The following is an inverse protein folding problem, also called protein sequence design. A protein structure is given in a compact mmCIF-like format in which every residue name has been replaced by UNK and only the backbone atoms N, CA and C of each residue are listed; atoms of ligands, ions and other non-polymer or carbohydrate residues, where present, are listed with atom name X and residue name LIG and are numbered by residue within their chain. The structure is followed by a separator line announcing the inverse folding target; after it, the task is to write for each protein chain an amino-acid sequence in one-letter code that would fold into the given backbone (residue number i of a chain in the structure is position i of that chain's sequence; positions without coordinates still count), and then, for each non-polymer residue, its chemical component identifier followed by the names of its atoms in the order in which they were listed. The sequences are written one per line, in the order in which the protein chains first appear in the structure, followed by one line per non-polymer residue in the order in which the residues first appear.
data_IF_331332365298
#
_entry.id   IF_331332365298
#
_cell.length_a   1.000
_cell.length_b   1.000
_cell.length_c   1.000
_cell.angle_alpha   90.00
_cell.angle_beta   90.00
_cell.angle_gamma   90.00
#
_symmetry.space_group_name_H-M   'P 1'
#
loop_
_entity.id
_entity.type
_entity.pdbx_description
1 polymer ?
#
# COMPACT_ATOMS: atom_id res chain seq x y z
N UNK A 1 6.76 35.15 -0.65
CA UNK A 1 6.43 34.44 0.33
C UNK A 1 7.36 33.15 0.26
N UNK A 2 8.38 32.85 0.74
CA UNK A 2 9.19 31.38 0.97
C UNK A 2 8.04 30.83 1.15
N UNK A 3 8.02 30.00 0.32
CA UNK A 3 7.16 28.66 0.50
C UNK A 3 8.07 27.95 1.71
N UNK A 4 7.55 27.05 2.83
CA UNK A 4 8.06 26.40 3.89
C UNK A 4 8.66 25.40 3.03
N UNK A 5 9.48 24.49 3.41
CA UNK A 5 10.69 23.58 2.66
C UNK A 5 9.43 22.05 2.18
N UNK A 6 8.36 22.09 3.06
CA UNK A 6 7.57 20.89 3.20
C UNK A 6 6.65 20.96 2.50
N UNK A 7 6.25 21.92 2.16
CA UNK A 7 5.34 22.45 1.12
C UNK A 7 5.99 22.23 -0.17
N UNK A 8 6.73 23.00 0.35
CA UNK A 8 7.48 22.59 -1.80
C UNK A 8 7.98 21.10 -1.97
N UNK A 9 8.42 19.91 -0.52
CA UNK A 9 8.16 19.18 -1.29
C UNK A 9 7.10 18.14 -1.54
N UNK A 10 5.90 18.72 -0.70
CA UNK A 10 4.55 18.39 -1.56
C UNK A 10 4.65 18.86 -2.39
N UNK A 11 4.42 19.85 -2.90
CA UNK A 11 4.24 20.45 -4.22
C UNK A 11 4.64 19.81 -5.63
N UNK A 12 6.27 18.90 -5.21
CA UNK A 12 6.81 18.38 -6.20
C UNK A 12 6.43 16.80 -6.22
N UNK A 13 6.49 16.38 -4.68
CA UNK A 13 5.60 14.55 -5.06
C UNK A 13 4.07 14.68 -5.59
N UNK A 14 3.21 16.06 -5.87
CA UNK A 14 1.90 16.00 -6.11
C UNK A 14 2.43 16.11 -8.08
N UNK A 15 3.39 16.71 -8.57
CA UNK A 15 3.77 16.98 -9.66
C UNK A 15 4.22 15.46 -10.14
N UNK A 16 5.12 15.20 -9.36
CA UNK A 16 5.95 13.64 -9.39
C UNK A 16 4.91 12.49 -9.76
N UNK A 17 4.18 12.85 -8.92
CA UNK A 17 2.82 11.54 -9.17
C UNK A 17 1.88 11.38 -10.41
N UNK A 18 1.32 12.57 -10.62
CA UNK A 18 1.33 13.16 -11.94
C UNK A 18 1.74 12.43 -13.30
N UNK A 19 3.36 12.69 -13.28
CA UNK A 19 4.01 12.44 -14.52
C UNK A 19 3.91 10.72 -14.18
N UNK A 20 4.41 10.08 -13.02
CA UNK A 20 4.22 8.96 -13.01
C UNK A 20 3.42 8.23 -13.13
N UNK A 21 1.97 8.36 -13.17
CA UNK A 21 0.35 7.85 -13.18
C UNK A 21 0.47 7.90 -15.01
N UNK A 22 1.42 9.10 -16.01
CA UNK A 22 0.91 9.52 -17.27
C UNK A 22 1.79 8.10 -17.68
N UNK A 23 3.03 8.37 -17.67
CA UNK A 23 4.73 7.97 -18.24
C UNK A 23 4.98 6.43 -18.03
N UNK A 24 4.07 6.23 -16.67
CA UNK A 24 5.07 5.13 -15.62
C UNK A 24 6.43 5.62 -14.96
N UNK A 25 6.78 4.84 -14.35
CA UNK A 25 7.81 5.58 -13.28
C UNK A 25 9.48 4.92 -14.03
N UNK A 26 9.28 4.13 -14.52
CA UNK A 26 10.93 3.64 -15.26
C UNK A 26 11.11 5.19 -16.82
N UNK A 27 9.96 5.19 -17.25
CA UNK A 27 10.41 5.81 -18.12
C UNK A 27 10.30 7.89 -17.71
N UNK A 28 10.27 8.18 -16.29
CA UNK A 28 10.06 9.39 -15.54
C UNK A 28 11.26 9.43 -15.33
N UNK A 29 11.99 10.47 -15.81
CA UNK A 29 13.37 11.74 -15.43
C UNK A 29 13.21 12.22 -14.83
N UNK A 30 14.13 13.41 -14.07
CA UNK A 30 14.21 14.41 -13.32
C UNK A 30 13.77 15.66 -13.80
N UNK A 31 13.81 15.92 -15.34
CA UNK A 31 13.89 16.78 -16.17
C UNK A 31 11.97 16.91 -16.26
N UNK A 32 11.12 15.60 -16.21
CA UNK A 32 9.88 15.73 -16.55
C UNK A 32 9.31 16.78 -15.64
N UNK A 33 9.79 16.38 -13.94
CA UNK A 33 9.25 16.84 -12.94
C UNK A 33 9.39 18.09 -13.00
N UNK A 34 11.03 18.39 -13.43
CA UNK A 34 11.26 19.80 -13.74
C UNK A 34 10.17 20.84 -14.28
N UNK A 35 10.02 20.25 -15.36
CA UNK A 35 8.85 20.65 -16.11
C UNK A 35 7.13 21.29 -15.63
N UNK A 36 6.94 19.87 -15.28
CA UNK A 36 5.94 19.56 -14.56
C UNK A 36 5.85 20.61 -13.04
N UNK A 37 6.80 21.01 -11.93
CA UNK A 37 6.51 21.93 -11.55
C UNK A 37 7.15 23.04 -11.36
N UNK A 38 7.34 23.50 -12.65
CA UNK A 38 8.06 24.80 -13.17
C UNK A 38 9.59 25.49 -12.29
N UNK A 39 10.48 24.43 -11.71
CA UNK A 39 11.49 24.69 -11.25
C UNK A 39 12.30 24.20 -11.52
N UNK A 40 13.85 25.24 -11.34
CA UNK A 40 14.70 25.47 -12.16
C UNK A 40 15.82 24.16 -11.13
N UNK A 41 16.77 23.82 -12.35
CA UNK A 41 17.51 22.46 -12.07
C UNK A 41 17.74 22.41 -10.33
N UNK A 42 18.36 23.86 -10.03
CA UNK A 42 18.61 23.81 -8.70
C UNK A 42 17.55 23.91 -7.85
N UNK A 43 16.64 24.15 -7.80
CA UNK A 43 15.31 24.19 -7.04
C UNK A 43 14.64 22.77 -6.81
N UNK A 44 15.24 22.00 -7.87
CA UNK A 44 14.18 20.31 -7.83
C UNK A 44 15.27 19.46 -6.74
N UNK A 45 16.61 19.54 -7.33
CA UNK A 45 17.85 19.09 -7.02
C UNK A 45 17.91 19.34 -5.66
N UNK A 46 17.94 20.73 -5.18
CA UNK A 46 17.72 20.73 -3.51
C UNK A 46 17.00 19.90 -2.93
N UNK A 47 15.61 19.39 -3.04
CA UNK A 47 14.88 18.87 -2.27
C UNK A 47 14.99 17.07 -2.69
N UNK A 48 15.37 17.01 -4.32
CA UNK A 48 14.95 15.43 -4.21
C UNK A 48 16.87 15.24 -5.54
N UNK A 49 17.57 14.12 -4.91
CA UNK A 49 18.28 13.32 -6.28
C UNK A 49 18.06 13.03 -7.07
N UNK A 50 17.20 12.15 -6.79
CA UNK A 50 16.25 11.19 -7.79
C UNK A 50 14.96 10.68 -8.13
N UNK A 51 14.21 10.32 -9.32
CA UNK A 51 13.13 10.12 -8.65
C UNK A 51 12.64 9.01 -7.91
N UNK A 52 13.41 7.65 -7.61
CA UNK A 52 13.41 7.18 -6.52
C UNK A 52 13.10 7.74 -4.97
N UNK A 53 13.92 8.60 -4.72
CA UNK A 53 14.12 9.54 -3.89
C UNK A 53 12.32 10.29 -3.17
N UNK A 54 11.83 10.66 -4.38
CA UNK A 54 10.35 10.93 -4.63
C UNK A 54 9.59 9.97 -4.48
N UNK A 55 9.76 8.94 -4.79
CA UNK A 55 8.79 7.90 -4.89
C UNK A 55 8.72 7.19 -3.63
N UNK A 56 9.84 7.06 -2.93
CA UNK A 56 9.98 6.94 -1.12
C UNK A 56 9.28 7.50 -0.56
N UNK A 57 9.73 8.77 -1.04
CA UNK A 57 8.73 10.29 -0.24
C UNK A 57 7.07 10.01 0.02
N UNK A 58 6.83 9.80 -1.59
CA UNK A 58 5.31 9.71 -1.28
C UNK A 58 4.79 7.98 -1.01
N UNK A 59 5.22 7.46 -1.18
CA UNK A 59 4.98 5.66 -0.26
C UNK A 59 5.26 6.24 1.52
N UNK A 60 6.26 6.83 1.87
CA UNK A 60 6.18 7.38 3.35
C UNK A 60 4.82 8.18 3.86
N UNK A 61 4.67 8.86 3.34
CA UNK A 61 3.53 9.56 3.26
C UNK A 61 2.10 8.92 2.85
N UNK A 62 2.32 8.66 2.45
CA UNK A 62 0.98 7.48 2.00
C UNK A 62 0.24 6.74 3.02
N UNK A 63 1.82 5.55 3.51
CA UNK A 63 1.45 4.47 4.46
C UNK A 63 0.89 5.30 5.99
N UNK A 64 1.84 6.84 6.37
CA UNK A 64 1.32 7.25 7.17
C UNK A 64 -0.17 7.37 7.43
N UNK A 65 -0.98 8.27 6.30
CA UNK A 65 -2.30 9.16 5.90
C UNK A 65 -2.84 7.42 6.19
N UNK A 66 -2.36 6.61 5.55
CA UNK A 66 -2.92 5.05 5.78
C UNK A 66 -3.51 4.66 7.14
N UNK A 67 -2.26 4.41 8.11
CA UNK A 67 -2.24 4.28 9.45
C UNK A 67 -3.14 5.26 10.28
N UNK A 68 -3.42 6.60 9.96
CA UNK A 68 -4.25 7.42 10.68
C UNK A 68 -5.42 6.80 10.12
N UNK A 69 -6.03 6.68 9.28
CA UNK A 69 -7.71 6.31 8.80
C UNK A 69 -7.77 5.09 9.48
N UNK A 70 -7.35 4.33 9.09
CA UNK A 70 -7.46 2.62 9.98
C UNK A 70 -7.47 3.10 11.43
N UNK A 71 -6.36 3.30 12.17
CA UNK A 71 -6.41 3.40 13.15
C UNK A 71 -7.64 4.23 14.16
N UNK A 72 -7.89 5.50 13.08
CA UNK A 72 -9.28 6.11 13.71
C UNK A 72 -10.89 5.33 13.35
N UNK A 73 -10.76 4.27 12.35
CA UNK A 73 -11.87 3.51 11.83
C UNK A 73 -12.06 2.98 12.90
N UNK A 74 -10.95 2.16 13.23
CA UNK A 74 -10.68 0.70 14.69
C UNK A 74 -11.30 1.58 15.86
N UNK A 75 -11.42 2.31 16.01
CA UNK A 75 -11.71 3.05 17.46
C UNK A 75 -12.95 3.82 17.51
N UNK A 76 -13.22 4.61 16.79
CA UNK A 76 -14.40 5.67 16.41
C UNK A 76 -15.78 4.35 16.21
N UNK A 77 -15.66 3.37 15.18
CA UNK A 77 -16.62 2.70 14.82
C UNK A 77 -17.37 0.99 15.63
N UNK A 78 -16.34 0.82 16.67
CA UNK A 78 -16.10 -0.22 17.06
C UNK A 78 -16.33 -1.33 16.66
N UNK A 79 -15.86 -1.41 15.33
CA UNK A 79 -15.85 -2.56 14.07
C UNK A 79 -15.66 -4.40 14.67
N UNK A 80 -16.87 -4.92 14.63
CA UNK A 80 -16.97 -5.72 14.75
C UNK A 80 -16.50 -6.58 13.42
N UNK A 81 -14.85 -7.55 13.12
CA UNK A 81 -14.74 -7.74 12.04
C UNK A 81 -14.80 -9.69 12.59
N UNK A 82 -15.74 -10.06 11.02
CA UNK A 82 -15.76 -11.53 10.95
C UNK A 82 -15.21 -12.01 9.89
N UNK A 83 -14.35 -13.32 9.77
CA UNK A 83 -13.88 -13.73 8.99
C UNK A 83 -14.59 -13.16 7.47
N UNK A 84 -15.77 -12.97 7.24
CA UNK A 84 -16.16 -12.74 6.02
C UNK A 84 -16.17 -11.52 5.72
N UNK A 85 -16.54 -10.75 6.82
CA UNK A 85 -16.21 -8.74 6.81
C UNK A 85 -14.58 -8.81 6.32
N UNK A 86 -13.60 -9.43 6.93
CA UNK A 86 -12.22 -8.95 6.62
C UNK A 86 -11.45 -9.70 5.34
N UNK A 87 -12.19 -10.74 4.48
CA UNK A 87 -12.34 -11.68 3.79
C UNK A 87 -12.77 -10.29 2.60
N UNK A 88 -13.77 -9.87 2.46
CA UNK A 88 -14.59 -8.82 1.42
C UNK A 88 -13.90 -7.62 1.92
N UNK A 89 -12.96 -7.21 2.94
CA UNK A 89 -12.14 -6.14 2.96
C UNK A 89 -10.35 -6.35 1.91
N UNK A 90 -10.08 -7.47 2.28
CA UNK A 90 -9.06 -7.77 1.28
C UNK A 90 -9.43 -7.55 -0.03
N UNK A 91 -10.62 -8.58 -0.61
CA UNK A 91 -10.84 -8.57 -1.87
C UNK A 91 -11.28 -7.07 -2.49
N UNK A 92 -11.62 -6.12 -1.57
CA UNK A 92 -12.07 -4.80 -2.15
C UNK A 92 -10.91 -3.84 -2.48
N UNK A 93 -9.74 -4.03 -1.61
CA UNK A 93 -8.74 -3.87 -1.52
C UNK A 93 -7.70 -3.67 -3.10
N UNK A 94 -7.75 -5.26 -3.08
CA UNK A 94 -7.26 -5.95 -4.30
C UNK A 94 -7.78 -5.22 -5.83
N UNK A 95 -9.23 -4.81 -5.61
CA UNK A 95 -10.37 -4.70 -6.82
C UNK A 95 -10.14 -3.24 -6.38
N UNK A 96 -9.39 -2.33 -5.75
CA UNK A 96 -9.53 -1.16 -5.73
C UNK A 96 -8.54 -0.30 -6.82
N UNK A 97 -9.46 0.34 -7.70
CA UNK A 97 -8.87 1.10 -9.36
C UNK A 97 -8.52 2.64 -8.54
N UNK A 98 -7.75 3.08 -8.09
CA UNK A 98 -7.70 4.54 -7.72
C UNK A 98 -5.50 4.95 -8.08
N UNK A 99 -5.31 5.97 -8.07
CA UNK A 99 -3.78 6.14 -8.03
C UNK A 99 -3.21 6.21 -7.44
N UNK A 100 -3.42 5.87 -5.77
CA UNK A 100 -2.50 5.02 -4.67
C UNK A 100 -2.34 3.69 -5.09
N UNK A 101 -2.67 2.70 -5.65
CA UNK A 101 -3.09 1.43 -5.74
C UNK A 101 -1.76 1.33 -7.27
N UNK A 102 -1.68 2.13 -7.85
CA UNK A 102 -0.98 2.51 -9.10
C UNK A 102 0.29 2.57 -8.99
N UNK A 103 0.96 3.70 -7.90
CA UNK A 103 1.72 3.74 -7.35
C UNK A 103 2.28 2.98 -6.63
N UNK A 104 1.31 2.26 -5.59
CA UNK A 104 2.30 1.42 -5.24
C UNK A 104 2.35 0.01 -5.82
N UNK A 105 1.87 -0.37 -6.80
CA UNK A 105 2.41 -1.32 -7.59
C UNK A 105 3.95 -0.85 -8.36
N UNK A 106 3.67 0.13 -8.69
CA UNK A 106 5.18 0.99 -9.35
C UNK A 106 5.86 0.61 -8.51
N UNK A 107 5.76 1.02 -7.24
CA UNK A 107 6.64 0.59 -5.64
C UNK A 107 7.45 -0.40 -6.02
N UNK A 108 6.52 -1.31 -5.84
CA UNK A 108 6.52 -2.80 -5.45
C UNK A 108 7.54 -3.32 -6.63
N UNK A 109 7.06 -2.93 -8.14
CA UNK A 109 8.07 -3.36 -9.22
C UNK A 109 9.62 -2.78 -9.02
N UNK A 110 9.93 -1.67 -8.60
CA UNK A 110 11.44 -0.99 -8.28
C UNK A 110 11.76 -1.85 -7.26
N UNK A 111 11.20 -2.38 -5.98
CA UNK A 111 12.04 -2.95 -4.95
C UNK A 111 12.93 -4.31 -5.87
N UNK A 112 13.25 -4.33 -6.60
CA UNK A 112 14.30 -5.36 -7.17
C UNK A 112 15.65 -4.55 -7.34
N UNK A 113 15.42 -2.84 -7.71
CA UNK A 113 17.03 -2.12 -8.60
C UNK A 113 17.13 -1.03 -7.60
N UNK A 114 16.22 -1.41 -6.39
CA UNK A 114 16.55 0.04 -5.47
C UNK A 114 16.85 -0.56 -4.12
N UNK A 115 17.87 -0.64 -3.02
CA UNK A 115 17.83 -1.21 -2.18
C UNK A 115 17.39 -0.24 -0.76
N UNK A 116 16.94 1.21 -0.56
CA UNK A 116 16.34 2.16 0.23
C UNK A 116 14.93 2.01 -0.52
N UNK A 117 14.55 1.63 -1.25
CA UNK A 117 12.88 1.32 -1.68
C UNK A 117 12.53 -0.28 -0.63
N UNK A 118 13.71 -1.35 -1.16
CA UNK A 118 13.25 -2.35 -0.34
C UNK A 118 13.28 -2.59 1.25
N UNK A 119 14.18 -1.63 2.15
CA UNK A 119 14.54 -1.14 2.83
C UNK A 119 12.66 0.12 3.88
N UNK A 120 12.56 0.28 2.76
CA UNK A 120 11.22 1.00 2.74
C UNK A 120 9.87 0.33 3.17
N UNK A 121 10.19 -0.79 1.94
CA UNK A 121 9.34 -2.14 2.28
C UNK A 121 8.91 -2.77 2.88
N UNK A 122 10.48 -2.80 4.14
CA UNK A 122 10.23 -4.06 5.06
C UNK A 122 9.52 -3.00 6.24
N UNK A 123 9.79 -1.97 6.31
CA UNK A 123 9.12 -0.90 7.35
C UNK A 123 8.07 -1.03 7.13
N UNK A 124 7.20 -0.56 5.88
CA UNK A 124 5.80 -0.44 5.84
C UNK A 124 5.21 -1.57 5.62
N UNK A 125 5.87 -2.86 5.93
CA UNK A 125 5.46 -4.27 6.21
C UNK A 125 5.12 -4.45 7.66
N UNK A 126 6.16 -4.19 8.29
CA UNK A 126 6.11 -4.56 9.70
C UNK A 126 5.14 -3.68 10.13
N UNK A 127 5.33 -2.49 9.96
CA UNK A 127 3.83 -1.28 10.35
C UNK A 127 2.44 -2.00 10.04
N UNK A 128 2.39 -2.71 8.81
CA UNK A 128 1.05 -3.19 8.24
C UNK A 128 0.38 -4.33 9.52
N UNK A 129 1.78 -5.34 9.32
CA UNK A 129 1.50 -6.31 10.63
C UNK A 129 0.91 -5.52 11.86
N UNK A 130 1.62 -4.53 12.20
CA UNK A 130 0.93 -4.14 13.65
C UNK A 130 -0.25 -3.84 13.58
N UNK A 131 -0.55 -2.98 12.27
CA UNK A 131 -1.59 -2.02 12.19
C UNK A 131 -2.99 -3.80 12.24
N UNK A 132 -2.43 -4.78 11.42
CA UNK A 132 -3.14 -5.82 11.89
C UNK A 132 -3.65 -6.67 12.84
N UNK A 133 -2.39 -6.68 13.42
CA UNK A 133 -2.60 -6.98 15.05
C UNK A 133 -3.26 -6.46 15.93
N UNK A 134 -3.62 -4.63 15.67
CA UNK A 134 -4.45 -4.19 16.40
C UNK A 134 -6.22 -4.23 16.04
N UNK A 135 -5.89 -4.34 14.92
CA UNK A 135 -7.19 -4.58 13.85
C UNK A 135 -7.67 -6.44 15.06
N UNK A 136 -6.83 -7.03 15.03
CA UNK A 136 -7.12 -8.48 15.67
C UNK A 136 -7.22 -8.70 16.62
N UNK A 137 -6.37 -8.10 17.72
CA UNK A 137 -6.71 -7.94 19.15
C UNK A 137 -8.14 -7.32 19.75
N UNK A 138 -8.80 -6.86 19.15
CA UNK A 138 -10.30 -6.43 19.40
C UNK A 138 -10.99 -7.13 19.66
N UNK A 139 -10.79 -8.35 18.96
CA UNK A 139 -11.87 -9.21 18.24
C UNK A 139 -11.72 -10.63 18.73
N UNK A 140 -9.93 -10.94 19.21
CA UNK A 140 -9.60 -12.35 19.27
C UNK A 140 -8.98 -12.35 20.52
N UNK A 141 -9.26 -13.47 21.66
CA UNK A 141 -8.50 -13.51 22.66
C UNK A 141 -6.57 -14.43 22.10
N UNK A 142 -6.94 -14.75 20.82
CA UNK A 142 -5.71 -15.34 20.81
C UNK A 142 -5.24 -14.91 18.95
N UNK A 143 -3.99 -13.87 18.44
CA UNK A 143 -3.36 -13.61 17.73
C UNK A 143 -2.99 -14.24 16.90
N UNK A 144 -3.07 -14.22 15.59
CA UNK A 144 -2.80 -14.77 13.98
C UNK A 144 -1.08 -14.66 14.40
N UNK A 145 -0.72 -15.85 13.73
CA UNK A 145 1.37 -15.36 13.73
C UNK A 145 1.36 -14.17 12.96
N UNK A 146 2.59 -13.44 12.77
CA UNK A 146 2.95 -12.72 11.99
C UNK A 146 3.53 -13.20 10.45
N UNK A 147 3.67 -14.59 10.52
CA UNK A 147 3.94 -15.32 9.43
C UNK A 147 2.54 -15.35 8.18
N UNK A 148 1.56 -15.31 9.44
CA UNK A 148 -0.18 -15.24 8.80
C UNK A 148 -0.10 -14.27 8.26
N UNK A 149 -0.15 -12.91 9.11
CA UNK A 149 0.03 -11.35 8.38
C UNK A 149 0.83 -11.66 7.40
N UNK A 150 1.64 -12.08 7.32
CA UNK A 150 2.66 -11.35 6.02
C UNK A 150 2.32 -12.55 4.68
N UNK A 151 1.71 -13.76 4.92
CA UNK A 151 1.26 -14.48 4.10
C UNK A 151 0.09 -13.66 2.91
N UNK A 152 -0.87 -12.38 3.66
CA UNK A 152 -1.42 -11.90 3.89
C UNK A 152 -1.22 -11.10 2.83
N UNK A 153 -0.34 -10.04 3.37
CA UNK A 153 -0.03 -9.23 2.65
C UNK A 153 1.15 -9.44 0.99
N UNK A 154 1.18 -10.25 1.50
CA UNK A 154 1.71 -11.06 -0.24
C UNK A 154 0.75 -12.05 -1.00
N UNK A 155 -0.31 -11.88 -0.33
CA UNK A 155 -1.58 -12.17 -1.20
C UNK A 155 -2.20 -10.83 -1.93
N UNK A 156 -2.23 -9.98 -0.96
CA UNK A 156 -2.53 -8.40 -1.36
C UNK A 156 -1.76 -7.70 -2.43
N UNK A 157 -0.39 -8.22 -2.56
CA UNK A 157 0.13 -7.46 -3.29
C UNK A 157 0.35 -8.38 -4.44
N UNK A 158 0.00 -9.58 -4.40
CA UNK A 158 0.11 -10.59 -5.71
C UNK A 158 -1.06 -10.24 -6.42
N UNK A 159 -2.11 -10.08 -5.75
CA UNK A 159 -3.86 -9.69 -6.35
C UNK A 159 -3.32 -8.20 -6.71
N UNK A 160 -3.00 -7.01 -6.67
CA UNK A 160 -2.46 -5.69 -6.76
C UNK A 160 -1.80 -5.90 -8.15
N UNK A 161 -1.10 -6.70 -8.35
CA UNK A 161 0.16 -7.09 -9.27
C UNK A 161 -0.73 -7.77 -10.21
N UNK A 162 -1.49 -8.52 -10.04
CA UNK A 162 -2.18 -9.47 -11.21
C UNK A 162 -3.44 -8.67 -12.07
N UNK A 163 -4.02 -7.28 -10.96
CA UNK A 163 -4.80 -6.22 -11.56
C UNK A 163 -4.11 -5.23 -12.60
N UNK A 164 -2.87 -4.83 -11.65
CA UNK A 164 -2.25 -3.70 -12.40
C UNK A 164 -1.39 -3.86 -13.98
N UNK A 165 -1.10 -4.71 -13.79
CA UNK A 165 0.06 -5.94 -14.18
C UNK A 165 -0.02 -6.65 -15.36
N UNK A 166 -1.33 -7.60 -14.75
CA UNK A 166 -1.55 -8.49 -15.98
C UNK A 166 -3.39 -8.26 -16.46
N UNK A 167 -3.54 -6.87 -16.19
CA UNK A 167 -5.02 -7.04 -16.69
C UNK A 167 -5.98 -7.87 -15.45
N UNK A 168 -5.65 -7.95 -15.02
CA UNK A 168 -7.12 -8.84 -14.24
C UNK A 168 -8.21 -8.62 -13.79
N UNK A 169 -7.87 -7.10 -13.38
CA UNK A 169 -9.19 -6.72 -12.70
C UNK A 169 -10.49 -7.14 -12.97
N UNK A 170 -10.90 -7.51 -14.74
CA UNK A 170 -12.32 -7.55 -14.84
C UNK A 170 -12.57 -9.00 -14.46
N UNK A 171 -11.41 -9.63 -14.75
CA UNK A 171 -11.64 -11.29 -14.11
C UNK A 171 -11.99 -11.46 -13.14
N UNK A 172 -10.83 -10.66 -12.05
CA UNK A 172 -11.20 -11.13 -10.52
C UNK A 172 -12.45 -10.12 -10.42
N UNK A 173 -13.07 -9.45 -10.38
CA UNK A 173 -14.55 -8.77 -9.97
C UNK A 173 -14.98 -9.57 -10.61
N UNK A 174 -15.81 -10.32 -11.89
CA UNK A 174 -16.39 -11.69 -12.49
C UNK A 174 -16.35 -13.05 -11.32
N UNK A 175 -15.40 -13.01 -10.52
CA UNK A 175 -14.55 -14.02 -9.84
C UNK A 175 -15.06 -14.09 -8.66
N UNK A 176 -15.53 -12.41 -7.98
CA UNK A 176 -15.03 -12.08 -6.55
C UNK A 176 -15.91 -13.03 -5.46
N UNK A 177 -16.60 -13.28 -5.77
CA UNK A 177 -17.36 -14.68 -4.65
C UNK A 177 -16.26 -15.89 -4.99
N UNK A 178 -15.94 -16.26 -5.36
CA UNK A 178 -15.02 -16.94 -5.48
C UNK A 178 -13.30 -16.72 -4.31
N UNK A 179 -13.08 -15.59 -5.22
CA UNK A 179 -11.88 -15.12 -4.47
C UNK A 179 -11.98 -14.56 -2.83
N UNK A 180 -13.36 -14.08 -2.25
CA UNK A 180 -13.59 -13.93 -1.36
C UNK A 180 -14.01 -15.42 0.27
N UNK A 181 -14.36 -16.04 -0.58
CA UNK A 181 -14.58 -17.83 -0.01
C UNK A 181 -13.12 -18.65 0.13
N UNK A 182 -12.22 -18.10 -0.87
CA UNK A 182 -10.40 -18.49 -0.65
C UNK A 182 -10.19 -18.19 0.56
N UNK A 183 -9.93 -16.49 0.51
CA UNK A 183 -9.22 -16.25 1.55
C UNK A 183 -10.18 -16.47 3.11
N UNK A 184 -11.65 -16.28 2.89
CA UNK A 184 -12.62 -16.79 4.11
C UNK A 184 -12.15 -17.85 4.98
N UNK A 185 -12.00 -18.83 4.08
CA UNK A 185 -11.41 -20.53 3.93
C UNK A 185 -10.38 -20.45 4.81
N UNK A 186 -9.88 -19.86 4.42
CA UNK A 186 -7.99 -19.61 4.85
C UNK A 186 -8.23 -19.32 5.99
N UNK A 187 -9.07 -18.00 6.87
CA UNK A 187 -8.55 -17.29 8.11
C UNK A 187 -10.02 -18.24 8.85
N UNK A 188 -10.56 -18.74 8.09
CA UNK A 188 -11.27 -19.87 9.13
C UNK A 188 -10.68 -20.66 9.63
N UNK A 189 -9.57 -21.56 8.91
CA UNK A 189 -8.55 -22.83 9.53
C UNK A 189 -7.33 -22.50 10.34
N UNK A 190 -6.90 -20.75 9.90
CA UNK A 190 -6.21 -19.98 10.27
C UNK A 190 -6.34 -20.10 12.23
N UNK A 191 -7.60 -19.46 12.73
CA UNK A 191 -8.51 -19.45 13.55
C UNK A 191 -9.10 -20.63 14.48
N UNK A 192 -9.16 -21.74 13.70
CA UNK A 192 -9.49 -22.63 14.30
C UNK A 192 -8.52 -23.91 14.98
N UNK A 193 -7.22 -23.67 14.05
CA UNK A 193 -5.66 -24.18 14.62
C UNK A 193 -5.16 -23.68 15.83
N UNK A 194 -5.78 -22.41 16.58
CA UNK A 194 -5.21 -21.74 17.77
C UNK A 194 -5.88 -22.26 18.67
N UNK A 195 -7.06 -22.17 18.17
CA UNK A 195 -8.05 -22.89 19.02
C UNK A 195 -7.71 -24.36 19.96
N UNK A 196 -7.60 -25.20 18.95
CA UNK A 196 -6.95 -26.69 19.26
C UNK A 196 -6.14 -26.58 19.89
N UNK A 197 -5.08 -25.42 20.47
CA UNK A 197 -4.03 -25.52 21.23
C UNK A 197 -3.50 -25.11 22.21
N UNK A 198 -4.98 -24.65 22.60
CA UNK A 198 -5.22 -24.23 24.15
C UNK A 198 -5.70 -25.17 25.00
#
# INVERSE_FOLDING_TARGET
MKMEADERKKQIRQAAIKVFLDKGFRNTVMNDIMEATGLSRGGLYHHYGSTHEILYDIMMEGNLNRKDIIQKSIYDEGLILSPQLFSRMIIDKILADNDYVKLYVMFLCELKENDDLKELYVKIKKESIQVFRELFSTLFNELPSDDTFEFMINIMNSGLMACEILNARENFTKNKIYLTEMIETYFINVMKKDDERS
#
